data_IF_886938929689
#
_entry.id   IF_886938929689
#
_cell.length_a   1.000
_cell.length_b   1.000
_cell.length_c   1.000
_cell.angle_alpha   90.00
_cell.angle_beta   90.00
_cell.angle_gamma   90.00
#
_symmetry.space_group_name_H-M   'P 1'
#
loop_
_entity.id
_entity.type
_entity.pdbx_description
1 polymer ?
#
# COMPACT_ATOMS: atom_id res chain seq x y z
N UNK A 1 22.80 15.65 -11.38
CA UNK A 1 21.32 14.92 -10.90
C UNK A 1 20.52 14.98 -12.43
N UNK A 2 20.35 13.71 -12.76
CA UNK A 2 19.88 13.10 -13.86
C UNK A 2 18.39 13.77 -14.41
N UNK A 3 18.38 13.94 -15.40
CA UNK A 3 16.81 14.39 -16.02
C UNK A 3 15.82 13.15 -16.37
N UNK A 4 14.75 14.13 -16.67
CA UNK A 4 13.68 13.14 -16.34
C UNK A 4 13.76 12.18 -17.76
N UNK A 5 14.24 12.51 -18.87
CA UNK A 5 14.40 11.90 -19.61
C UNK A 5 15.59 10.89 -20.31
N UNK A 6 16.57 10.59 -19.63
CA UNK A 6 17.30 10.28 -18.94
C UNK A 6 16.94 9.10 -18.13
N UNK A 7 16.03 9.38 -16.97
CA UNK A 7 15.20 8.54 -16.29
C UNK A 7 14.64 7.17 -16.86
N UNK A 8 13.77 7.90 -17.85
CA UNK A 8 12.82 7.19 -18.02
C UNK A 8 13.51 5.70 -19.47
N UNK A 9 13.97 6.66 -20.05
CA UNK A 9 14.77 5.76 -20.88
C UNK A 9 15.70 4.80 -20.00
N UNK A 10 16.23 5.13 -19.16
CA UNK A 10 17.15 3.93 -18.25
C UNK A 10 15.90 3.04 -17.46
N UNK A 11 14.90 3.49 -17.31
CA UNK A 11 13.45 2.50 -17.22
C UNK A 11 13.21 1.50 -17.90
N UNK A 12 12.62 2.34 -19.43
CA UNK A 12 12.87 1.50 -20.58
C UNK A 12 13.19 0.42 -20.64
N UNK A 13 14.62 0.37 -19.95
CA UNK A 13 15.35 -0.61 -20.46
C UNK A 13 15.76 -1.38 -18.90
N UNK A 14 15.06 -1.01 -18.45
CA UNK A 14 14.66 -2.16 -16.49
C UNK A 14 14.13 -2.50 -17.17
N UNK A 15 12.99 -2.46 -17.57
CA UNK A 15 11.60 -3.49 -17.49
C UNK A 15 12.01 -4.85 -18.10
N UNK A 16 11.60 -5.46 -16.92
CA UNK A 16 11.75 -7.37 -17.65
C UNK A 16 13.23 -7.38 -17.26
N UNK A 17 14.24 -6.82 -16.30
CA UNK A 17 15.55 -6.96 -15.67
C UNK A 17 15.41 -7.01 -14.10
N UNK A 18 16.41 -7.80 -13.35
CA UNK A 18 16.81 -7.60 -11.92
C UNK A 18 16.58 -6.10 -11.61
N UNK A 19 16.74 -5.13 -12.76
CA UNK A 19 16.96 -4.01 -11.92
C UNK A 19 15.97 -3.44 -11.01
N UNK A 20 14.57 -4.01 -11.36
CA UNK A 20 13.04 -3.90 -11.13
C UNK A 20 13.05 -4.97 -9.85
N UNK A 21 12.40 -4.69 -9.16
CA UNK A 21 12.11 -6.09 -7.80
C UNK A 21 11.24 -5.49 -6.62
N UNK A 22 10.73 -6.16 -6.47
CA UNK A 22 9.78 -6.01 -5.11
C UNK A 22 10.29 -6.29 -3.38
N UNK A 23 10.27 -5.32 -2.74
CA UNK A 23 9.95 -5.91 -1.19
C UNK A 23 8.43 -5.94 -0.59
N UNK A 24 9.03 -6.01 0.53
CA UNK A 24 7.79 -6.44 1.26
C UNK A 24 7.95 -6.19 2.86
N UNK A 25 7.06 -4.86 3.17
CA UNK A 25 7.13 -3.96 4.56
C UNK A 25 6.22 -5.04 5.20
N UNK A 26 6.16 -5.48 6.78
CA UNK A 26 5.08 -6.25 7.33
C UNK A 26 4.72 -5.03 8.17
N UNK A 27 2.87 -5.44 7.90
CA UNK A 27 1.75 -4.84 8.39
C UNK A 27 1.55 -5.36 9.81
N UNK A 28 1.92 -4.46 11.12
CA UNK A 28 1.70 -5.54 12.30
C UNK A 28 -0.25 -5.15 12.70
N UNK A 29 -0.31 -5.98 13.27
CA UNK A 29 -1.77 -6.08 14.07
C UNK A 29 -1.19 -5.71 15.99
N UNK A 30 -2.34 -4.96 16.20
CA UNK A 30 -1.63 -4.36 17.51
C UNK A 30 -3.12 -5.24 18.67
N UNK A 31 -3.76 -5.57 18.21
CA UNK A 31 -4.97 -6.62 19.03
C UNK A 31 -4.45 -7.70 19.28
N UNK A 32 -3.83 -8.78 18.28
CA UNK A 32 -3.62 -9.66 18.43
C UNK A 32 -1.69 -10.16 18.56
N UNK A 33 -1.01 -8.59 18.18
CA UNK A 33 0.35 -8.93 18.13
C UNK A 33 1.38 -9.37 17.20
N UNK A 34 0.80 -9.48 16.37
CA UNK A 34 1.52 -10.46 15.32
C UNK A 34 1.37 -9.81 13.73
N UNK A 35 2.13 -9.89 13.11
CA UNK A 35 2.54 -9.86 11.37
C UNK A 35 0.69 -10.15 10.93
N UNK A 36 0.07 -9.31 10.46
CA UNK A 36 -1.24 -9.60 9.16
C UNK A 36 -1.29 -9.71 8.07
N UNK A 37 -0.13 -9.22 7.47
CA UNK A 37 0.58 -9.01 6.17
C UNK A 37 1.55 -8.05 6.11
N UNK A 38 1.87 -7.80 4.68
CA UNK A 38 2.64 -7.06 4.03
C UNK A 38 2.41 -6.49 2.54
N UNK A 39 3.05 -5.13 2.67
CA UNK A 39 2.91 -3.95 1.71
C UNK A 39 3.92 -4.61 0.33
N UNK A 40 3.77 -4.97 -0.40
CA UNK A 40 5.10 -4.72 -1.82
C UNK A 40 4.53 -3.41 -2.37
N UNK A 41 6.50 -3.59 -2.10
CA UNK A 41 6.98 -2.63 -2.74
C UNK A 41 8.13 -2.44 -3.83
N UNK A 42 8.02 -1.91 -5.11
CA UNK A 42 8.79 -1.76 -6.25
C UNK A 42 9.92 -1.08 -5.22
N UNK A 43 11.20 -1.78 -6.08
CA UNK A 43 12.45 -1.20 -5.84
C UNK A 43 13.13 -0.97 -7.26
N UNK A 44 13.95 0.06 -7.66
CA UNK A 44 14.78 0.12 -8.85
C UNK A 44 16.14 0.03 -8.12
N UNK A 45 17.10 -0.43 -8.46
CA UNK A 45 18.96 0.00 -8.93
C UNK A 45 19.28 -0.55 -9.91
N UNK A 46 19.44 1.21 -10.72
CA UNK A 46 19.94 1.15 -11.99
C UNK A 46 21.54 0.87 -11.74
N UNK A 47 21.99 0.68 -12.62
CA UNK A 47 23.57 0.02 -12.66
C UNK A 47 24.72 1.36 -12.86
N UNK A 48 23.53 2.44 -13.24
CA UNK A 48 24.08 3.60 -14.06
C UNK A 48 23.99 4.99 -12.50
N UNK A 49 22.60 4.87 -11.89
CA UNK A 49 22.14 5.75 -11.14
C UNK A 49 22.12 5.40 -9.71
N UNK A 50 22.29 4.20 -9.67
CA UNK A 50 21.93 3.61 -8.34
C UNK A 50 20.78 3.46 -8.35
N UNK A 51 20.04 3.54 -6.48
CA UNK A 51 18.86 3.12 -6.14
C UNK A 51 17.87 4.34 -6.63
N UNK A 52 16.62 4.32 -7.23
CA UNK A 52 16.44 5.45 -7.55
C UNK A 52 14.89 5.26 -6.79
N UNK A 53 14.38 6.46 -6.45
CA UNK A 53 13.13 6.67 -4.99
C UNK A 53 11.93 6.35 -6.16
N UNK A 54 10.72 4.95 -5.85
CA UNK A 54 9.52 4.79 -6.45
C UNK A 54 9.09 6.11 -6.87
N UNK A 55 8.92 6.83 -5.85
CA UNK A 55 8.04 8.37 -6.34
C UNK A 55 8.60 9.26 -7.62
N UNK A 56 9.87 9.03 -7.94
CA UNK A 56 10.52 9.45 -9.18
C UNK A 56 10.01 8.29 -10.46
N UNK A 57 10.14 7.16 -10.44
CA UNK A 57 9.60 6.47 -11.25
C UNK A 57 8.68 5.94 -11.48
N UNK A 58 7.46 5.90 -10.44
CA UNK A 58 6.36 5.74 -10.76
C UNK A 58 5.74 7.10 -11.20
N UNK A 59 5.81 8.29 -10.97
CA UNK A 59 5.75 9.47 -11.68
C UNK A 59 5.83 9.44 -13.12
N UNK A 60 7.47 9.26 -13.13
CA UNK A 60 7.39 9.11 -15.01
C UNK A 60 6.29 8.32 -15.75
N UNK A 61 6.45 7.24 -14.88
CA UNK A 61 6.00 6.11 -15.68
C UNK A 61 4.22 6.43 -16.14
N UNK A 62 3.65 7.19 -15.31
CA UNK A 62 2.20 8.00 -15.06
C UNK A 62 2.21 8.92 -16.20
N UNK A 63 2.97 10.47 -15.91
CA UNK A 63 3.37 11.18 -16.91
C UNK A 63 3.29 10.57 -18.54
N UNK A 64 4.43 9.40 -18.30
CA UNK A 64 4.27 9.03 -20.10
C UNK A 64 3.71 7.87 -20.22
N UNK A 65 2.30 7.86 -19.69
CA UNK A 65 1.31 6.87 -19.52
C UNK A 65 1.79 5.56 -20.03
N UNK A 66 3.12 4.91 -19.57
CA UNK A 66 3.79 3.98 -19.72
C UNK A 66 3.27 3.06 -18.28
N UNK A 67 2.63 3.43 -17.47
CA UNK A 67 2.23 2.68 -15.94
C UNK A 67 2.10 1.09 -16.00
N UNK A 68 1.30 0.52 -16.90
CA UNK A 68 0.68 -0.13 -17.60
C UNK A 68 1.83 -1.45 -18.17
N UNK A 69 2.96 -0.97 -17.87
CA UNK A 69 4.70 -1.51 -18.41
C UNK A 69 5.02 -2.47 -17.50
N UNK A 70 4.78 -2.28 -16.02
CA UNK A 70 5.06 -2.75 -14.84
C UNK A 70 3.61 -3.59 -14.18
N UNK A 71 2.69 -3.57 -14.63
CA UNK A 71 1.12 -3.96 -14.42
C UNK A 71 1.72 -5.56 -13.44
N UNK A 72 2.10 -6.62 -14.27
CA UNK A 72 2.31 -7.71 -13.73
C UNK A 72 3.33 -7.65 -12.47
N UNK A 73 4.43 -6.48 -12.80
CA UNK A 73 5.28 -7.02 -11.32
C UNK A 73 5.18 -6.31 -10.37
N UNK A 74 3.80 -5.32 -10.24
CA UNK A 74 3.26 -4.90 -9.04
C UNK A 74 1.93 -5.73 -8.73
N UNK A 75 1.00 -6.08 -9.20
CA UNK A 75 0.09 -7.59 -8.98
C UNK A 75 0.52 -8.63 -9.28
N UNK A 76 0.93 -9.46 -10.21
CA UNK A 76 0.70 -10.90 -10.53
C UNK A 76 2.17 -11.41 -9.67
N UNK A 77 3.34 -10.93 -9.74
CA UNK A 77 4.62 -11.11 -9.00
C UNK A 77 4.35 -11.62 -7.62
N UNK A 78 3.58 -10.17 -6.93
CA UNK A 78 3.28 -10.37 -5.29
C UNK A 78 2.32 -11.27 -4.95
N UNK A 79 1.52 -11.18 -5.95
CA UNK A 79 0.05 -12.22 -5.34
C UNK A 79 0.78 -14.03 -5.40
N UNK A 80 1.44 -14.48 -6.73
CA UNK A 80 2.17 -15.18 -6.19
C UNK A 80 3.57 -15.76 -5.44
N UNK A 81 3.90 -14.84 -5.29
CA UNK A 81 5.22 -14.75 -3.60
C UNK A 81 3.63 -14.83 -2.22
N UNK A 82 2.89 -14.49 -2.20
CA UNK A 82 1.79 -14.20 -1.08
C UNK A 82 0.85 -15.63 -1.35
N UNK A 83 0.91 -16.54 -2.19
CA UNK A 83 0.54 -18.03 -2.19
C UNK A 83 0.99 -18.39 -1.39
N UNK A 84 2.24 -18.29 -1.07
CA UNK A 84 3.10 -19.17 -0.30
C UNK A 84 3.17 -18.99 1.75
N UNK A 85 2.44 -18.15 1.77
CA UNK A 85 2.29 -17.96 3.34
C UNK A 85 1.13 -17.83 3.40
N UNK A 86 1.35 -18.09 4.77
CA UNK A 86 0.26 -18.84 5.86
C UNK A 86 -1.04 -17.62 5.90
N UNK A 87 -2.00 -18.71 6.30
CA UNK A 87 -3.06 -17.62 6.00
C UNK A 87 -3.52 -17.62 7.78
N UNK A 88 -3.74 -16.20 7.55
CA UNK A 88 -4.69 -15.66 7.20
C UNK A 88 -3.87 -13.86 7.00
N UNK A 89 -2.46 -14.01 6.28
CA UNK A 89 -1.74 -12.65 5.89
C UNK A 89 -2.16 -12.64 4.82
N UNK A 90 -2.58 -10.92 4.54
CA UNK A 90 -3.21 -10.41 3.66
C UNK A 90 -1.54 -9.58 2.92
N UNK A 91 -1.85 -9.52 1.61
CA UNK A 91 -0.79 -8.16 0.53
C UNK A 91 -1.62 -7.83 0.41
N UNK A 92 -0.77 -6.49 0.41
CA UNK A 92 -1.37 -5.15 0.08
C UNK A 92 -0.20 -4.90 -1.67
N UNK A 93 -1.27 -4.02 -1.93
CA UNK A 93 -0.24 -3.67 -3.63
C UNK A 93 -0.88 -2.02 -4.02
N UNK A 94 0.22 -1.53 -4.86
CA UNK A 94 -0.43 -0.21 -4.53
C UNK A 94 -0.60 -0.14 -6.62
N UNK A 95 -2.23 0.99 -6.52
CA UNK A 95 -2.60 0.62 -7.93
C UNK A 95 -2.69 2.36 -8.36
N UNK A 96 -2.45 2.85 -9.49
CA UNK A 96 -2.29 4.21 -10.07
C UNK A 96 -3.46 4.17 -10.40
N UNK A 97 -3.83 5.37 -9.48
CA UNK A 97 -5.59 6.40 -9.77
C UNK A 97 -5.65 6.02 -11.56
N UNK A 98 -4.57 6.38 -12.68
CA UNK A 98 -5.10 6.06 -13.69
C UNK A 98 -4.94 4.26 -14.07
N UNK A 99 -4.87 3.40 -13.78
CA UNK A 99 -5.59 2.32 -13.69
C UNK A 99 -6.94 2.32 -12.81
N UNK A 100 -7.09 2.99 -11.92
CA UNK A 100 -8.53 2.69 -11.38
C UNK A 100 -9.04 3.33 -12.27
N UNK A 101 -8.89 4.60 -13.30
CA UNK A 101 -9.66 4.71 -14.37
C UNK A 101 -10.18 3.68 -15.55
N UNK A 102 -9.45 2.40 -15.55
CA UNK A 102 -9.44 1.87 -16.42
C UNK A 102 -10.59 0.71 -16.57
N UNK A 103 -11.85 0.86 -17.03
CA UNK A 103 -12.81 0.18 -16.92
C UNK A 103 -12.83 -1.51 -16.62
N UNK A 104 -11.59 -1.98 -16.96
CA UNK A 104 -11.21 -3.94 -17.51
C UNK A 104 -10.45 -3.89 -16.08
N UNK A 105 -9.68 -2.88 -14.99
CA UNK A 105 -9.27 -3.29 -14.23
C UNK A 105 -10.22 -4.11 -13.15
N UNK A 106 -11.22 -4.15 -12.79
CA UNK A 106 -11.43 -5.37 -12.22
C UNK A 106 -11.89 -6.83 -12.78
N UNK A 107 -11.44 -6.96 -14.17
CA UNK A 107 -11.59 -8.17 -15.35
C UNK A 107 -9.91 -8.50 -14.61
N UNK A 108 -9.19 -7.61 -14.75
CA UNK A 108 -7.56 -7.89 -15.36
C UNK A 108 -7.26 -8.50 -13.62
N UNK A 109 -7.89 -8.08 -12.20
CA UNK A 109 -7.34 -8.15 -10.76
C UNK A 109 -7.92 -9.56 -10.33
N UNK A 110 -9.04 -10.01 -11.32
CA UNK A 110 -10.01 -11.26 -11.39
C UNK A 110 -9.14 -12.31 -11.53
N UNK A 111 -9.07 -11.86 -13.04
CA UNK A 111 -8.07 -13.28 -13.87
C UNK A 111 -6.92 -13.08 -13.48
N UNK A 112 -5.71 -12.74 -12.91
CA UNK A 112 -4.50 -12.46 -11.96
C UNK A 112 -4.37 -13.40 -10.88
N UNK A 113 -5.15 -13.15 -9.78
CA UNK A 113 -6.46 -13.49 -8.52
C UNK A 113 -6.44 -15.36 -9.05
N UNK A 114 -7.44 -15.44 -10.18
CA UNK A 114 -7.42 -17.01 -10.28
C UNK A 114 -5.82 -17.46 -10.69
N UNK A 115 -5.37 -17.08 -11.75
CA UNK A 115 -5.12 -17.88 -12.34
C UNK A 115 -2.76 -18.03 -11.03
N UNK A 116 -2.85 -16.50 -10.24
CA UNK A 116 -1.73 -17.24 -9.33
C UNK A 116 -2.41 -18.13 -8.29
N UNK A 117 -3.79 -18.11 -8.12
CA UNK A 117 -4.59 -19.12 -6.80
C UNK A 117 -4.49 -18.17 -5.27
N UNK A 118 -4.11 -17.07 -5.31
CA UNK A 118 -4.55 -16.32 -4.28
C UNK A 118 -5.69 -15.98 -3.93
N UNK A 119 -6.54 -16.25 -2.96
CA UNK A 119 -7.71 -16.03 -2.64
C UNK A 119 -8.01 -14.62 -2.63
N UNK A 120 -9.04 -13.95 -3.33
CA UNK A 120 -9.09 -12.24 -3.26
C UNK A 120 -9.17 -11.63 -1.66
N UNK A 121 -9.42 -12.25 -0.66
CA UNK A 121 -9.68 -11.51 0.80
C UNK A 121 -8.41 -11.45 1.46
N UNK A 122 -7.39 -11.94 0.88
CA UNK A 122 -5.80 -12.18 1.21
C UNK A 122 -5.00 -11.08 -0.06
N UNK A 123 -6.07 -10.32 -0.84
CA UNK A 123 -5.39 -9.17 -1.83
C UNK A 123 -6.12 -7.96 -1.15
N UNK A 124 -5.03 -6.81 -0.58
CA UNK A 124 -5.55 -5.37 -0.82
C UNK A 124 -5.07 -4.66 -1.53
N UNK A 125 -5.95 -3.59 -2.32
CA UNK A 125 -5.06 -2.78 -3.60
C UNK A 125 -5.63 -1.43 -3.10
N UNK A 126 -4.34 -0.83 -2.90
CA UNK A 126 -4.08 0.56 -2.18
C UNK A 126 -4.21 1.84 -3.46
N UNK A 127 -4.94 2.78 -2.87
CA UNK A 127 -5.24 3.68 -4.01
C UNK A 127 -4.79 5.19 -2.93
N UNK A 128 -3.85 6.19 -3.60
CA UNK A 128 -3.29 7.55 -2.83
C UNK A 128 -4.65 8.48 -2.89
N UNK A 129 -4.97 9.36 -2.18
CA UNK A 129 -5.82 10.08 -1.72
C UNK A 129 -5.36 11.20 -2.68
N UNK A 130 -4.46 11.64 -3.03
CA UNK A 130 -3.71 12.82 -3.86
C UNK A 130 -3.99 12.52 -5.49
N UNK A 131 -4.21 11.51 -5.42
CA UNK A 131 -4.31 11.09 -7.57
C UNK A 131 -6.25 11.48 -7.79
N UNK A 132 -5.92 12.34 -8.47
CA UNK A 132 -7.48 13.10 -8.74
C UNK A 132 -7.97 11.81 -9.16
N UNK A 133 -8.94 10.52 -8.72
CA UNK A 133 -10.12 9.30 -9.40
C UNK A 133 -10.44 10.42 -10.30
N UNK A 134 -10.03 9.96 -11.63
CA UNK A 134 -10.60 10.47 -12.64
C UNK A 134 -11.97 10.08 -12.98
N UNK A 135 -12.57 10.04 -13.81
CA UNK A 135 -14.38 10.29 -14.09
C UNK A 135 -14.91 9.37 -12.44
N UNK A 136 -15.30 10.24 -11.77
CA UNK A 136 -15.77 9.42 -10.61
C UNK A 136 -16.42 8.47 -9.71
N UNK A 137 -17.44 7.96 -11.81
CA UNK A 137 -18.46 7.09 -11.80
C UNK A 137 -17.36 5.81 -12.29
N UNK A 138 -16.49 5.73 -13.01
CA UNK A 138 -15.62 4.73 -13.33
C UNK A 138 -15.11 4.37 -12.05
N UNK A 139 -13.96 5.06 -11.62
CA UNK A 139 -13.57 4.34 -10.06
C UNK A 139 -14.46 4.08 -9.20
N UNK A 140 -15.73 4.29 -8.68
CA UNK A 140 -17.11 3.84 -7.80
C UNK A 140 -17.35 2.48 -8.38
N UNK A 141 -17.86 2.47 -10.00
CA UNK A 141 -17.95 1.09 -10.52
C UNK A 141 -16.93 -0.12 -10.11
N UNK A 142 -15.55 0.48 -10.70
CA UNK A 142 -14.27 -0.49 -10.37
C UNK A 142 -14.33 -0.76 -8.94
N UNK A 143 -14.53 0.10 -8.38
CA UNK A 143 -14.25 -0.73 -6.68
C UNK A 143 -15.07 -1.53 -6.17
N UNK A 144 -16.57 -1.06 -6.46
CA UNK A 144 -17.37 -2.11 -6.26
C UNK A 144 -17.54 -2.91 -7.19
N UNK A 145 -16.82 -3.75 -8.11
CA UNK A 145 -16.37 -4.61 -8.80
C UNK A 145 -15.47 -5.45 -7.75
N UNK A 146 -14.37 -4.72 -7.24
CA UNK A 146 -13.50 -5.18 -6.60
C UNK A 146 -13.92 -5.92 -5.28
N UNK A 147 -14.77 -5.08 -4.48
CA UNK A 147 -15.26 -5.72 -3.48
C UNK A 147 -15.81 -7.16 -3.68
N UNK A 148 -17.16 -6.83 -4.91
CA UNK A 148 -17.75 -7.87 -4.89
C UNK A 148 -17.02 -9.16 -5.50
N UNK A 149 -15.76 -9.07 -5.94
CA UNK A 149 -14.81 -10.42 -6.21
C UNK A 149 -14.41 -10.48 -4.77
N UNK A 150 -14.11 -9.84 -3.41
CA UNK A 150 -13.63 -9.91 -2.29
C UNK A 150 -12.18 -9.56 -2.18
N UNK A 151 -11.87 -8.30 -2.89
CA UNK A 151 -10.55 -7.59 -2.38
C UNK A 151 -10.94 -6.53 -1.57
N UNK A 152 -10.29 -6.56 -0.67
CA UNK A 152 -10.06 -5.47 0.07
C UNK A 152 -9.55 -4.54 -0.52
N UNK A 153 -9.91 -2.88 -0.21
CA UNK A 153 -9.58 -1.56 -0.87
C UNK A 153 -8.72 -1.01 0.62
N UNK A 154 -8.02 -0.15 0.18
CA UNK A 154 -7.39 0.97 0.75
C UNK A 154 -7.22 2.43 0.63
N UNK A 155 -7.45 3.42 1.20
CA UNK A 155 -7.20 4.75 1.02
C UNK A 155 -5.81 4.98 1.70
N UNK A 156 -4.81 5.41 1.03
CA UNK A 156 -3.47 5.35 1.43
C UNK A 156 -3.19 7.03 1.83
N UNK A 157 -2.14 7.31 2.24
CA UNK A 157 -1.53 8.90 2.31
C UNK A 157 -3.14 9.63 3.06
N UNK A 158 -3.61 9.10 3.79
CA UNK A 158 -4.72 10.22 4.30
C UNK A 158 -4.09 11.06 5.28
N UNK A 159 -4.71 12.58 4.55
CA UNK A 159 -4.58 14.07 5.65
C UNK A 159 -3.29 14.60 4.73
N UNK A 160 -2.55 14.16 3.62
CA UNK A 160 -1.79 15.09 3.36
C UNK A 160 -1.86 15.74 2.48
N UNK A 161 -3.01 15.46 1.20
CA UNK A 161 -3.48 16.24 0.46
C UNK A 161 -4.66 17.13 0.90
N UNK A 162 -5.84 17.06 -0.06
CA UNK A 162 -7.28 17.99 0.44
C UNK A 162 -7.92 16.62 1.11
N UNK A 163 -7.29 16.32 2.13
CA UNK A 163 -8.40 15.05 3.18
C UNK A 163 -9.77 15.54 2.41
N UNK A 164 -10.43 14.95 1.99
CA UNK A 164 -11.68 14.50 1.41
C UNK A 164 -12.37 13.40 2.07
N UNK A 165 -12.93 13.78 2.84
CA UNK A 165 -14.13 13.16 3.90
C UNK A 165 -15.07 12.34 3.19
N UNK A 166 -15.70 13.29 1.73
CA UNK A 166 -16.78 12.34 0.37
C UNK A 166 -15.58 11.24 0.29
N UNK A 167 -14.45 11.13 -0.36
CA UNK A 167 -14.19 9.34 -0.18
C UNK A 167 -14.92 8.27 0.57
N UNK A 168 -14.41 8.54 1.99
CA UNK A 168 -14.75 7.75 3.06
C UNK A 168 -16.43 7.43 3.01
N UNK A 169 -17.06 8.81 2.57
CA UNK A 169 -19.05 8.50 2.15
C UNK A 169 -18.83 8.09 0.96
N UNK A 170 -18.15 7.70 0.30
CA UNK A 170 -18.50 7.59 -1.64
C UNK A 170 -18.14 5.89 -1.87
N UNK A 171 -16.84 5.68 -0.92
CA UNK A 171 -15.88 4.51 -1.22
C UNK A 171 -15.65 3.61 -0.29
N UNK A 172 -15.76 2.08 -0.57
CA UNK A 172 -15.92 1.26 0.54
C UNK A 172 -14.77 0.66 0.85
N UNK A 173 -13.70 1.63 1.29
CA UNK A 173 -12.86 1.20 2.07
C UNK A 173 -12.57 0.39 2.98
N UNK A 174 -11.60 -0.61 3.40
CA UNK A 174 -11.85 -1.64 4.64
C UNK A 174 -10.16 -0.61 5.35
N UNK A 175 -9.53 -0.38 4.70
CA UNK A 175 -8.35 0.14 5.54
C UNK A 175 -8.49 1.87 5.27
N UNK A 176 -7.62 2.58 6.02
CA UNK A 176 -7.48 3.96 5.89
C UNK A 176 -5.88 3.82 6.35
N UNK A 177 -5.00 4.19 5.73
CA UNK A 177 -3.69 4.34 6.02
C UNK A 177 -3.03 6.08 6.39
N UNK A 178 -2.55 5.98 7.80
CA UNK A 178 -2.44 7.68 8.01
C UNK A 178 -1.02 7.67 7.75
N UNK A 179 -0.35 8.89 6.79
CA UNK A 179 0.81 8.90 6.87
C UNK A 179 2.15 9.14 7.78
N UNK A 180 3.11 8.83 7.80
CA UNK A 180 3.51 8.81 8.28
C UNK A 180 4.64 10.48 9.17
N UNK A 181 4.05 11.07 8.18
CA UNK A 181 4.07 12.95 8.40
C UNK A 181 3.20 13.14 10.12
N UNK A 182 1.99 12.32 10.01
CA UNK A 182 1.33 12.31 11.30
C UNK A 182 1.68 11.70 12.47
N UNK A 183 2.30 10.50 12.25
CA UNK A 183 3.00 9.38 13.25
C UNK A 183 3.84 10.41 13.55
N UNK A 184 5.02 10.80 12.94
CA UNK A 184 6.68 11.47 13.04
C UNK A 184 6.09 12.18 14.64
N UNK A 185 5.04 12.94 14.35
CA UNK A 185 4.74 14.47 15.88
C UNK A 185 3.77 13.58 16.48
N UNK A 186 3.86 12.69 16.65
CA UNK A 186 2.54 11.99 17.63
C UNK A 186 3.03 11.65 19.84
N UNK A 187 3.78 12.77 19.88
CA UNK A 187 3.64 13.03 21.33
C UNK A 187 2.68 13.07 21.88
N UNK A 188 2.43 12.52 23.20
CA UNK A 188 1.29 13.06 24.07
C UNK A 188 0.76 14.16 24.02
N UNK A 189 -0.41 14.92 24.03
CA UNK A 189 -0.85 16.29 23.91
C UNK A 189 -0.65 17.42 23.02
N UNK A 190 0.20 16.39 21.80
CA UNK A 190 0.57 17.31 20.84
C UNK A 190 -1.15 17.81 19.67
N UNK A 191 -0.76 18.52 18.67
CA UNK A 191 -1.62 18.67 17.95
C UNK A 191 -1.91 17.31 16.57
N UNK A 192 -0.60 16.75 16.61
CA UNK A 192 -0.37 15.98 15.59
C UNK A 192 -1.46 14.44 16.62
N UNK A 193 -1.24 14.39 17.94
CA UNK A 193 -1.89 13.32 18.77
C UNK A 193 -3.39 13.49 18.63
N UNK A 194 -3.77 14.68 18.82
CA UNK A 194 -5.19 14.77 18.42
C UNK A 194 -5.96 14.86 17.30
N UNK A 195 -5.01 14.70 16.18
CA UNK A 195 -5.51 14.33 14.69
C UNK A 195 -5.37 13.13 14.15
N UNK A 196 -4.52 12.54 14.79
CA UNK A 196 -4.09 10.86 14.58
C UNK A 196 -5.84 10.23 15.14
N UNK A 197 -5.83 10.63 16.71
CA UNK A 197 -6.97 9.93 17.19
C UNK A 197 -8.39 10.46 16.60
N UNK A 198 -8.81 12.02 15.97
CA UNK A 198 -10.08 12.13 15.75
C UNK A 198 -9.98 11.03 13.95
N UNK A 199 -8.47 10.88 13.65
CA UNK A 199 -8.67 9.96 12.46
C UNK A 199 -9.46 8.64 12.75
N UNK A 200 -8.93 7.95 13.70
CA UNK A 200 -9.11 6.48 14.14
C UNK A 200 -10.70 6.91 14.40
N UNK A 201 -10.49 7.30 15.08
CA UNK A 201 -12.86 7.53 15.76
C UNK A 201 -13.05 7.63 14.64
N UNK A 202 -12.78 8.81 13.74
CA UNK A 202 -14.10 8.62 12.31
C UNK A 202 -13.76 7.69 11.48
N UNK A 203 -12.66 7.12 11.29
CA UNK A 203 -12.60 5.70 10.50
C UNK A 203 -13.47 4.52 11.64
N UNK A 204 -13.36 3.98 12.21
CA UNK A 204 -14.24 3.32 13.35
C UNK A 204 -15.75 3.44 13.26
N UNK A 205 -15.95 4.81 13.08
CA UNK A 205 -17.46 5.02 12.84
C UNK A 205 -17.75 4.63 11.56
N UNK A 206 -17.13 4.44 10.29
CA UNK A 206 -17.68 4.08 9.27
C UNK A 206 -17.04 2.38 9.14
N UNK A 207 -16.54 1.56 10.13
CA UNK A 207 -16.02 0.24 10.12
C UNK A 207 -14.74 0.15 9.48
N UNK A 208 -14.18 1.13 9.03
CA UNK A 208 -12.82 1.06 8.43
C UNK A 208 -11.55 0.98 9.77
N UNK A 209 -10.82 0.04 9.25
CA UNK A 209 -9.63 -0.50 9.94
C UNK A 209 -8.77 0.95 9.74
N UNK A 210 -7.42 0.93 10.65
CA UNK A 210 -6.38 2.18 10.36
C UNK A 210 -5.14 1.47 10.85
N UNK A 211 -4.35 2.01 9.81
CA UNK A 211 -2.75 1.34 9.79
C UNK A 211 -2.29 2.96 9.58
N UNK A 212 -1.74 3.09 10.67
CA UNK A 212 -0.15 3.96 10.52
C UNK A 212 1.07 3.60 10.31
N UNK A 213 1.34 4.42 9.53
CA UNK A 213 2.31 4.23 9.15
C UNK A 213 3.60 4.95 9.35
N UNK A 214 5.24 4.61 8.94
CA UNK A 214 6.25 5.23 9.62
C UNK A 214 5.99 5.42 11.19
N UNK A 215 5.88 3.95 11.57
CA UNK A 215 6.35 3.85 13.51
C UNK A 215 8.00 3.65 13.56
N UNK A 216 8.90 4.30 14.15
CA UNK A 216 10.06 4.13 14.44
C UNK A 216 10.35 4.00 15.68
N UNK A 217 9.63 4.29 16.24
CA UNK A 217 9.97 4.26 18.16
C UNK A 217 8.77 3.35 19.23
N UNK A 218 9.27 3.22 20.20
CA UNK A 218 8.20 2.26 21.22
C UNK A 218 7.37 3.50 21.75
N UNK A 219 7.79 4.53 21.85
CA UNK A 219 6.54 5.83 22.13
C UNK A 219 5.68 6.37 20.78
N UNK A 220 6.01 5.92 20.13
CA UNK A 220 4.85 5.71 18.63
C UNK A 220 4.06 4.51 18.94
N UNK A 221 4.33 3.24 19.05
CA UNK A 221 3.76 2.20 19.13
C UNK A 221 2.87 2.73 20.84
N UNK A 222 3.19 3.08 21.81
CA UNK A 222 2.83 2.39 22.58
C UNK A 222 1.52 3.83 22.51
N UNK A 223 1.72 4.52 21.84
CA UNK A 223 1.13 6.17 21.68
C UNK A 223 -0.28 5.33 21.05
N UNK A 224 0.03 5.17 19.76
CA UNK A 224 -1.18 4.42 18.55
C UNK A 224 -1.11 3.47 19.44
N UNK A 225 -1.16 2.36 20.02
CA UNK A 225 -1.90 1.57 20.67
C UNK A 225 -2.77 2.26 21.68
N UNK A 226 -2.41 3.09 22.64
CA UNK A 226 -3.64 3.93 23.35
C UNK A 226 -4.44 4.76 23.05
N UNK A 227 -4.61 5.38 21.89
CA UNK A 227 -5.99 5.96 21.14
C UNK A 227 -6.41 5.02 20.07
N UNK A 228 -6.02 3.45 20.00
CA UNK A 228 -7.26 2.66 19.93
C UNK A 228 -6.74 2.00 18.03
N UNK A 229 -5.54 2.21 17.96
CA UNK A 229 -4.44 1.85 16.19
C UNK A 229 -4.96 0.57 15.75
N UNK A 230 -5.33 0.26 14.98
CA UNK A 230 -5.93 -1.22 14.69
C UNK A 230 -4.40 -1.70 13.88
N UNK A 231 -3.62 -1.36 12.93
CA UNK A 231 -2.61 -1.56 12.89
C UNK A 231 -1.23 -0.77 12.69
N UNK A 232 -0.37 -1.00 12.91
CA UNK A 232 1.01 -0.31 12.30
C UNK A 232 2.26 -0.83 11.15
N UNK A 233 3.01 0.03 10.32
CA UNK A 233 3.96 -0.43 9.85
C UNK A 233 5.28 0.48 10.13
N UNK A 234 6.15 0.46 9.80
CA UNK A 234 7.39 1.11 10.21
C UNK A 234 8.34 0.54 10.79
N UNK A 235 9.55 0.46 10.61
CA UNK A 235 10.99 0.37 10.94
C UNK A 235 11.22 -0.30 12.05
N UNK A 236 10.06 0.61 13.29
CA UNK A 236 10.26 -0.16 14.87
C UNK A 236 10.27 -1.93 14.73
N UNK A 237 9.33 -2.00 13.94
CA UNK A 237 8.31 -3.89 13.76
C UNK A 237 9.54 -4.33 12.63
N UNK A 238 10.16 -3.82 11.14
CA UNK A 238 10.78 -3.83 10.41
C UNK A 238 10.85 -3.40 8.80
N UNK A 239 12.25 -2.91 8.20
CA UNK A 239 12.55 -2.53 6.72
C UNK A 239 11.92 -3.54 6.16
N UNK A 240 11.45 -3.00 5.02
CA UNK A 240 11.13 -3.95 3.73
C UNK A 240 12.17 -4.86 4.05
N UNK A 241 11.70 -6.07 3.10
CA UNK A 241 12.45 -7.36 3.34
C UNK A 241 11.84 -8.27 1.72
N UNK A 242 13.06 -8.85 1.50
CA UNK A 242 13.10 -9.69 0.34
C UNK A 242 12.22 -11.06 0.55
N UNK A 243 11.34 -11.75 -0.40
CA UNK A 243 10.26 -12.57 -0.16
C UNK A 243 11.16 -13.82 0.32
N UNK A 244 12.75 -14.06 0.31
CA UNK A 244 13.11 -15.25 1.14
C UNK A 244 13.03 -15.03 2.25
N UNK A 245 13.22 -13.46 2.99
CA UNK A 245 13.32 -13.68 4.27
C UNK A 245 11.75 -13.51 5.40
N UNK A 246 10.55 -13.42 4.69
CA UNK A 246 9.50 -13.25 5.35
C UNK A 246 9.43 -15.05 6.25
N UNK A 247 9.57 -16.00 5.66
CA UNK A 247 9.38 -16.68 7.17
C UNK A 247 10.09 -16.83 8.09
N UNK A 248 11.51 -16.34 8.09
CA UNK A 248 11.95 -16.03 9.42
C UNK A 248 11.78 -14.72 9.94
N UNK A 249 10.83 -13.88 9.77
CA UNK A 249 10.24 -12.78 10.12
C UNK A 249 8.62 -12.95 10.94
N UNK A 250 8.34 -13.91 10.26
CA UNK A 250 7.14 -14.40 10.74
C UNK A 250 7.33 -15.26 11.99
N UNK A 251 8.08 -16.09 11.68
CA UNK A 251 8.50 -17.31 12.95
C UNK A 251 9.25 -15.76 13.91
N UNK A 252 9.39 -14.67 13.77
CA UNK A 252 10.03 -14.12 14.96
C UNK A 252 8.38 -13.19 15.79
N UNK A 253 7.58 -13.09 15.03
CA UNK A 253 6.66 -12.12 15.32
C UNK A 253 5.16 -12.96 15.42
N UNK A 254 5.30 -14.00 15.04
CA UNK A 254 3.63 -14.66 15.35
C UNK A 254 3.62 -16.14 16.04
N UNK A 255 5.15 -16.01 16.84
CA UNK A 255 4.87 -17.07 18.24
C UNK A 255 3.79 -17.19 18.90
#
# INVERSE_FOLDING_TARGET
>A
MFNSSEVLTALEKALNTSQLYMVYQPIFNLRNQRISGFEALMRWNSPQMGMISPDVFITLLEDSGNIMSIEDMVTHTPWDVATRWPEPLVLSVNISALEFCDPLLPQRVRKNLTVCGLPPHRSQIEVTETSPLCDSQIAAKNMTELKAIGVKLALDDFGTGHANLNYLLKYPFDTLKIDKEFVAGIEPDTRSAKIVEGIISLAHNFGIEVLAEGVETHAQLERLTLIGCDKIQGFFISPPVMAEDIPALLTQFNR
#
